data_IF_257901676381
#
_entry.id   IF_257901676381
#
_cell.length_a   1.000
_cell.length_b   1.000
_cell.length_c   1.000
_cell.angle_alpha   90.00
_cell.angle_beta   90.00
_cell.angle_gamma   90.00
#
_symmetry.space_group_name_H-M   'P 1'
#
loop_
_entity.id
_entity.type
_entity.pdbx_description
1 polymer ?
#
# COMPACT_ATOMS: atom_id res chain seq x y z
N UNK A 1 11.20 -12.27 3.83
CA UNK A 1 11.65 -12.01 2.76
C UNK A 1 11.62 -12.92 1.77
N UNK A 2 11.15 -14.37 2.60
CA UNK A 2 10.68 -15.38 1.62
C UNK A 2 9.09 -15.60 1.00
N UNK A 3 8.08 -13.89 0.92
CA UNK A 3 7.16 -14.14 0.47
C UNK A 3 6.97 -14.72 -0.73
N UNK A 4 5.96 -15.95 -1.61
CA UNK A 4 5.72 -16.28 -2.54
C UNK A 4 4.94 -14.98 -3.82
N UNK A 5 5.37 -15.08 -4.34
CA UNK A 5 4.13 -14.54 -5.33
C UNK A 5 2.90 -14.81 -5.32
N UNK A 6 1.89 -14.22 -5.75
CA UNK A 6 0.43 -14.88 -5.63
C UNK A 6 0.48 -15.04 -7.16
N UNK A 7 -0.63 -16.02 -7.41
CA UNK A 7 -0.71 -16.49 -8.63
C UNK A 7 -1.80 -15.85 -9.21
N UNK A 8 -2.44 -15.06 -8.72
CA UNK A 8 -3.37 -13.79 -9.39
C UNK A 8 -3.79 -12.49 -8.96
N UNK A 9 -3.71 -11.64 -9.65
CA UNK A 9 -3.64 -10.04 -8.94
C UNK A 9 -4.51 -9.65 -9.21
N UNK A 10 -5.28 -8.99 -8.24
CA UNK A 10 -6.86 -8.29 -8.25
C UNK A 10 -6.63 -6.79 -9.39
N UNK A 11 -5.30 -6.15 -9.15
CA UNK A 11 -5.16 -5.67 -10.53
C UNK A 11 -3.97 -4.98 -11.23
N UNK A 12 -3.82 -4.41 -11.72
CA UNK A 12 -2.56 -3.74 -12.76
C UNK A 12 -1.05 -3.55 -11.89
N UNK A 13 -1.18 -2.93 -11.03
CA UNK A 13 -0.45 -2.21 -9.83
C UNK A 13 0.49 -3.63 -9.04
N UNK A 14 -0.29 -3.89 -8.44
CA UNK A 14 1.00 -4.87 -8.02
C UNK A 14 1.61 -6.21 -8.73
N UNK A 15 1.20 -6.66 -9.92
CA UNK A 15 0.92 -7.52 -11.16
C UNK A 15 2.50 -6.91 -11.47
N UNK A 16 2.42 -5.44 -11.54
CA UNK A 16 3.58 -4.85 -12.61
C UNK A 16 4.67 -4.67 -11.63
N UNK A 17 4.14 -4.36 -10.31
CA UNK A 17 5.58 -4.33 -9.44
C UNK A 17 6.26 -5.64 -9.19
N UNK A 18 5.34 -6.91 -9.43
CA UNK A 18 5.87 -7.89 -8.72
C UNK A 18 6.94 -8.63 -10.09
N UNK A 19 6.40 -8.09 -11.58
CA UNK A 19 7.17 -7.99 -12.41
C UNK A 19 8.24 -7.38 -12.29
N UNK A 20 8.17 -6.07 -12.19
CA UNK A 20 9.52 -5.66 -11.93
C UNK A 20 10.32 -6.06 -11.19
N UNK A 21 10.22 -6.15 -9.81
CA UNK A 21 10.73 -7.39 -8.55
C UNK A 21 11.73 -8.38 -9.55
N UNK A 22 11.23 -8.97 -10.12
CA UNK A 22 11.11 -10.26 -10.68
C UNK A 22 12.82 -10.09 -11.64
N UNK A 23 11.89 -9.08 -12.52
CA UNK A 23 13.64 -8.71 -13.22
C UNK A 23 14.52 -7.84 -13.12
N UNK A 24 14.63 -6.60 -11.96
CA UNK A 24 15.30 -6.57 -11.02
C UNK A 24 16.71 -7.55 -10.41
N UNK A 25 15.93 -8.51 -10.15
CA UNK A 25 16.60 -9.48 -9.45
C UNK A 25 17.17 -10.45 -10.53
N UNK A 26 16.71 -10.84 -11.48
CA UNK A 26 16.84 -11.24 -12.73
C UNK A 26 18.62 -10.90 -13.19
N UNK A 27 18.34 -9.33 -13.38
CA UNK A 27 19.07 -8.59 -13.81
C UNK A 27 20.60 -8.34 -12.73
N UNK A 28 20.66 -9.26 -11.81
CA UNK A 28 21.98 -9.12 -10.69
C UNK A 28 22.97 -9.91 -11.34
N UNK A 29 24.01 -10.15 -11.25
CA UNK A 29 25.55 -10.46 -11.97
C UNK A 29 26.60 -9.80 -11.39
N UNK A 30 27.97 -10.53 -12.04
CA UNK A 30 29.15 -9.86 -11.60
C UNK A 30 29.51 -8.47 -11.92
N UNK A 31 28.48 -8.15 -12.86
CA UNK A 31 28.64 -6.11 -13.31
C UNK A 31 27.83 -5.67 -12.77
N UNK A 32 26.35 -5.96 -12.07
CA UNK A 32 25.87 -5.25 -12.15
C UNK A 32 24.98 -6.03 -10.64
N UNK A 33 24.92 -5.36 -9.53
CA UNK A 33 24.51 -6.01 -8.01
C UNK A 33 23.36 -5.19 -7.81
N UNK A 34 22.68 -5.85 -7.92
CA UNK A 34 20.98 -5.63 -8.07
C UNK A 34 20.37 -6.36 -6.50
N UNK A 35 19.90 -5.28 -5.43
CA UNK A 35 18.33 -5.92 -4.68
C UNK A 35 17.04 -5.14 -4.59
N UNK A 36 16.11 -5.38 -3.77
CA UNK A 36 14.82 -4.84 -4.17
C UNK A 36 14.92 -4.63 -2.49
N UNK A 37 14.13 -3.69 -1.94
CA UNK A 37 13.27 -3.00 -1.35
C UNK A 37 11.92 -3.32 -1.40
N UNK A 38 10.68 -4.19 -0.07
CA UNK A 38 9.28 -3.77 -0.22
C UNK A 38 8.91 -2.84 0.76
N UNK A 39 9.06 -1.87 0.98
CA UNK A 39 8.37 -0.89 2.35
C UNK A 39 6.04 -0.88 1.91
N UNK A 40 5.94 -0.90 3.17
CA UNK A 40 4.58 -0.98 3.33
C UNK A 40 4.03 0.39 3.86
N UNK A 41 3.51 1.01 3.42
CA UNK A 41 2.61 2.14 3.66
C UNK A 41 3.23 3.51 3.95
N UNK A 42 3.79 3.53 3.14
CA UNK A 42 4.85 4.70 3.19
C UNK A 42 4.17 6.07 3.05
N UNK A 43 4.64 6.87 4.36
CA UNK A 43 3.86 8.08 4.83
C UNK A 43 5.43 9.34 5.19
N UNK A 44 4.43 10.61 5.49
CA UNK A 44 5.47 11.03 5.96
C UNK A 44 5.51 13.05 5.10
N UNK A 45 5.96 13.84 5.17
CA UNK A 45 6.24 14.73 4.76
C UNK A 45 6.40 14.73 3.52
N UNK A 46 6.02 15.45 2.63
CA UNK A 46 5.40 15.51 1.11
C UNK A 46 4.77 13.99 0.24
N UNK A 47 4.46 13.47 1.16
CA UNK A 47 3.41 12.21 1.04
C UNK A 47 2.53 12.87 -0.12
N UNK A 48 2.26 12.31 -1.48
CA UNK A 48 1.74 12.71 -2.99
C UNK A 48 0.16 11.54 -2.62
N UNK A 49 0.33 10.63 -1.90
CA UNK A 49 -0.98 9.41 -2.33
C UNK A 49 -1.35 8.96 -0.80
N UNK A 50 -1.08 8.26 0.19
CA UNK A 50 -1.70 7.98 1.40
C UNK A 50 -2.65 8.86 2.22
N UNK A 51 -1.72 10.16 2.73
CA UNK A 51 -1.85 10.87 3.57
C UNK A 51 -3.55 12.03 3.23
N UNK A 52 -3.14 12.31 1.81
CA UNK A 52 -3.93 13.24 0.97
C UNK A 52 -5.05 12.62 0.67
N UNK A 53 -5.13 11.49 0.05
CA UNK A 53 -6.39 10.40 -0.37
C UNK A 53 -7.29 10.45 0.73
N UNK A 54 -6.55 9.97 2.17
CA UNK A 54 -7.24 9.42 3.08
C UNK A 54 -8.25 11.31 3.60
N UNK A 55 -7.61 12.19 3.79
CA UNK A 55 -8.09 13.80 4.25
C UNK A 55 -9.16 13.82 3.05
N UNK A 56 -9.06 13.58 1.81
CA UNK A 56 -9.70 13.85 0.95
C UNK A 56 -11.47 13.05 0.81
N UNK A 57 -11.03 11.70 0.99
CA UNK A 57 -12.29 10.71 1.19
C UNK A 57 -12.53 10.91 2.45
N UNK A 58 -12.51 11.34 3.55
CA UNK A 58 -12.83 11.45 4.85
C UNK A 58 -13.31 12.84 4.47
N UNK A 59 -13.10 14.37 4.26
CA UNK A 59 -13.99 15.51 3.89
C UNK A 59 -15.22 15.18 2.95
N UNK A 60 -15.21 14.00 2.19
CA UNK A 60 -16.16 13.68 1.00
C UNK A 60 -17.21 12.79 2.15
N UNK A 61 -17.16 12.41 2.99
CA UNK A 61 -17.84 11.50 3.87
C UNK A 61 -17.80 10.16 3.21
N UNK A 62 -16.66 9.82 2.50
CA UNK A 62 -16.63 8.47 0.77
C UNK A 62 -15.87 7.92 1.69
N UNK A 63 -15.09 7.56 3.10
CA UNK A 63 -14.19 6.71 3.70
C UNK A 63 -14.74 6.27 4.33
N UNK A 64 -14.71 4.57 4.30
CA UNK A 64 -15.73 3.66 5.14
C UNK A 64 -14.59 2.78 5.84
N UNK A 65 -14.81 2.59 7.41
CA UNK A 65 -13.82 1.13 7.67
C UNK A 65 -14.51 -0.35 6.87
N UNK A 66 -13.72 -1.14 6.31
CA UNK A 66 -13.94 -2.42 5.62
C UNK A 66 -13.63 -3.31 6.72
N UNK A 67 -14.83 -4.44 7.45
CA UNK A 67 -14.62 -4.98 7.86
C UNK A 67 -14.80 -5.10 9.43
N UNK A 68 -14.55 -5.55 10.28
CA UNK A 68 -14.42 -5.31 11.80
C UNK A 68 -13.48 -4.07 11.92
N UNK A 69 -12.93 -3.85 11.63
CA UNK A 69 -11.58 -2.07 11.91
C UNK A 69 -10.63 -2.58 12.53
N UNK A 70 -10.65 -3.75 12.20
CA UNK A 70 -9.26 -4.27 13.85
C UNK A 70 -8.02 -4.94 12.83
N UNK A 71 -7.74 -4.87 11.99
CA UNK A 71 -6.52 -4.99 10.73
C UNK A 71 -5.24 -4.00 11.28
N UNK A 72 -4.25 -4.92 11.10
CA UNK A 72 -2.76 -4.45 11.79
C UNK A 72 -2.65 -4.16 10.46
N UNK A 73 -1.68 -3.10 10.56
CA UNK A 73 -0.77 -2.60 9.13
C UNK A 73 0.93 -2.32 9.64
N UNK A 74 1.67 -2.94 9.24
CA UNK A 74 3.29 -2.45 9.13
C UNK A 74 2.83 -0.84 8.23
N UNK A 75 3.84 0.07 8.69
CA UNK A 75 3.75 1.32 7.85
C UNK A 75 5.02 1.46 8.19
N UNK A 76 5.89 2.16 7.17
CA UNK A 76 7.14 3.06 7.34
C UNK A 76 7.12 4.59 6.51
N UNK A 77 7.23 5.13 7.96
CA UNK A 77 7.95 6.80 8.00
C UNK A 77 8.93 6.68 6.90
N UNK A 78 8.68 8.06 5.86
CA UNK A 78 9.74 8.83 4.71
C UNK A 78 10.91 8.38 4.93
N UNK A 79 11.54 8.85 6.27
CA UNK A 79 13.11 9.30 6.62
C UNK A 79 13.46 7.47 6.84
N UNK A 80 12.50 6.94 7.14
CA UNK A 80 13.43 5.03 7.10
C UNK A 80 13.77 4.66 5.74
N UNK A 81 12.25 5.12 5.14
CA UNK A 81 12.27 3.57 4.16
C UNK A 81 13.52 5.02 3.08
N UNK A 82 14.02 6.48 3.23
CA UNK A 82 14.81 6.59 2.65
C UNK A 82 16.20 6.42 3.24
N UNK A 83 16.48 6.12 4.73
CA UNK A 83 17.79 5.68 5.68
C UNK A 83 18.13 3.63 4.74
N UNK A 84 16.69 3.01 4.33
CA UNK A 84 16.83 2.18 3.90
C UNK A 84 17.52 2.02 2.69
N UNK A 85 16.73 2.73 1.88
CA UNK A 85 17.62 2.80 0.31
C UNK A 85 18.86 3.40 0.71
N UNK A 86 19.67 3.95 0.91
CA UNK A 86 21.28 4.73 1.50
C UNK A 86 21.88 3.63 2.26
N UNK A 87 21.19 2.54 2.56
CA UNK A 87 22.06 1.31 3.72
C UNK A 87 22.70 0.65 2.74
N UNK A 88 21.06 0.23 2.01
CA UNK A 88 21.28 -0.78 0.69
C UNK A 88 22.01 -0.18 -0.53
N UNK A 89 22.57 0.51 -0.63
CA UNK A 89 23.37 1.79 -1.83
C UNK A 89 24.61 1.48 -1.09
N UNK A 90 24.96 1.51 -0.08
CA UNK A 90 26.35 1.58 0.50
C UNK A 90 27.07 0.25 1.14
N UNK A 91 25.94 -0.63 1.30
CA UNK A 91 26.37 -2.25 1.53
C UNK A 91 27.18 -2.66 0.94
N UNK A 92 28.42 -3.82 1.58
CA UNK A 92 28.84 -4.58 0.27
C UNK A 92 28.13 -5.42 -0.58
N UNK A 93 28.30 -5.94 -1.70
CA UNK A 93 27.68 -6.46 -2.62
C UNK A 93 27.33 -7.73 -2.25
N UNK A 94 28.19 -8.51 -1.48
CA UNK A 94 28.06 -10.22 -0.92
C UNK A 94 26.86 -9.81 0.09
N UNK A 95 26.40 -8.73 0.77
CA UNK A 95 25.59 -8.95 1.48
C UNK A 95 24.04 -8.41 1.08
N UNK A 96 23.87 -8.04 0.09
CA UNK A 96 22.70 -7.23 -0.93
C UNK A 96 22.59 -8.00 -2.06
N UNK A 97 23.67 -8.42 -2.86
CA UNK A 97 22.89 -9.00 -4.02
C UNK A 97 22.08 -9.93 -4.29
N UNK A 98 21.13 -9.86 -5.35
CA UNK A 98 20.04 -10.43 -5.20
C UNK A 98 19.00 -10.64 -4.22
N UNK A 99 19.08 -9.90 -3.14
CA UNK A 99 18.09 -9.93 -2.15
C UNK A 99 17.01 -9.60 -2.44
N UNK A 100 16.32 -9.14 -1.19
CA UNK A 100 15.04 -8.66 -0.92
C UNK A 100 14.53 -8.48 0.28
N UNK A 101 14.14 -6.94 0.63
CA UNK A 101 13.75 -6.51 2.38
C UNK A 101 12.56 -6.29 2.35
N UNK A 102 12.19 -6.49 3.32
CA UNK A 102 10.46 -5.43 3.82
C UNK A 102 11.71 -4.78 4.62
N UNK A 103 10.71 -3.62 4.62
CA UNK A 103 10.97 -2.13 5.24
C UNK A 103 9.84 -1.66 6.05
N UNK A 104 9.98 -1.77 7.45
CA UNK A 104 8.94 -1.07 8.32
C UNK A 104 9.20 -0.24 9.57
N UNK A 105 8.25 0.36 10.11
CA UNK A 105 8.89 1.03 11.28
C UNK A 105 9.17 -0.03 12.45
N UNK A 106 8.28 -1.28 12.15
CA UNK A 106 8.57 -2.54 13.28
C UNK A 106 7.39 -1.71 14.44
N UNK A 107 6.40 -1.07 14.04
CA UNK A 107 5.34 -1.18 15.35
C UNK A 107 3.94 -1.27 14.59
N UNK A 108 3.62 -2.10 14.13
CA UNK A 108 2.41 -2.40 13.39
C UNK A 108 0.94 -2.12 14.35
N UNK A 109 0.38 -1.21 13.33
CA UNK A 109 -0.97 -0.60 14.29
C UNK A 109 -1.88 -0.76 13.53
N UNK A 110 -3.12 -0.87 14.51
CA UNK A 110 -4.48 -0.89 14.14
C UNK A 110 -4.62 0.32 13.06
N UNK A 111 -4.64 0.15 11.68
CA UNK A 111 -5.00 0.98 10.52
C UNK A 111 -5.77 1.70 10.55
N UNK A 112 -7.41 1.58 11.70
CA UNK A 112 -8.48 2.61 11.48
C UNK A 112 -8.18 3.47 12.66
N UNK A 113 -7.44 2.98 13.88
CA UNK A 113 -6.77 3.41 14.74
C UNK A 113 -5.82 5.26 14.51
N UNK A 114 -5.38 4.34 14.17
CA UNK A 114 -4.24 5.52 13.14
C UNK A 114 -4.96 6.71 12.39
N UNK A 115 -5.39 6.20 11.39
CA UNK A 115 -6.49 6.69 10.55
C UNK A 115 -7.52 8.19 11.40
N UNK A 116 -8.19 7.42 12.20
CA UNK A 116 -8.65 7.94 13.19
C UNK A 116 -8.35 9.31 13.77
N UNK A 117 -7.13 8.88 14.59
CA UNK A 117 -6.10 10.09 14.86
C UNK A 117 -5.40 10.57 14.27
N UNK A 118 -5.06 10.49 13.19
CA UNK A 118 -4.73 11.52 12.28
C UNK A 118 -5.43 12.13 11.66
N UNK A 119 -6.93 12.11 11.50
CA UNK A 119 -8.03 13.05 10.93
C UNK A 119 -8.54 13.44 12.49
N UNK A 120 -8.31 12.86 13.72
CA UNK A 120 -8.87 13.92 15.06
C UNK A 120 -8.17 15.12 15.16
N UNK A 121 -6.71 14.97 14.74
CA UNK A 121 -5.24 15.42 14.79
C UNK A 121 -5.59 17.04 13.63
N UNK A 122 -6.25 16.93 12.91
CA UNK A 122 -6.25 17.84 11.73
C UNK A 122 -7.76 18.38 11.94
N UNK A 123 -8.50 18.41 12.67
CA UNK A 123 -9.71 18.82 13.17
C UNK A 123 -11.10 18.10 12.40
N UNK A 124 -10.76 16.97 11.45
CA UNK A 124 -11.91 16.23 10.66
C UNK A 124 -12.14 15.77 11.56
N UNK A 125 -13.38 14.90 11.61
CA UNK A 125 -14.37 14.34 12.15
C UNK A 125 -13.80 12.61 12.08
N UNK A 126 -13.47 12.02 12.74
CA UNK A 126 -13.64 10.59 13.00
C UNK A 126 -14.30 9.59 11.68
N UNK A 127 -14.10 8.60 10.96
CA UNK A 127 -14.77 7.28 10.79
C UNK A 127 -15.24 6.39 11.24
N UNK A 128 -16.87 6.16 11.62
CA UNK A 128 -17.25 5.73 12.10
C UNK A 128 -18.34 5.11 11.23
N UNK A 129 -18.58 4.86 9.99
CA UNK A 129 -19.46 4.16 9.42
C UNK A 129 -18.90 2.95 8.50
N UNK A 130 -19.11 1.44 8.38
CA UNK A 130 -18.75 0.23 8.50
C UNK A 130 -19.37 -0.30 6.88
N UNK A 131 -18.62 -0.87 6.62
CA UNK A 131 -18.98 -1.56 5.31
C UNK A 131 -18.21 -3.33 5.53
N UNK A 132 -19.01 -4.46 5.44
CA UNK A 132 -18.75 -5.32 5.99
C UNK A 132 -17.55 -5.71 4.34
N UNK A 133 -17.03 -6.63 4.99
CA UNK A 133 -15.64 -6.93 3.73
C UNK A 133 -16.33 -7.61 2.53
N UNK A 134 -17.17 -8.51 2.67
CA UNK A 134 -17.85 -8.93 1.31
C UNK A 134 -18.65 -7.61 0.69
N UNK A 135 -19.15 -6.68 0.91
CA UNK A 135 -20.21 -6.06 0.56
C UNK A 135 -18.86 -5.03 -0.12
N UNK A 136 -18.01 -4.52 0.72
CA UNK A 136 -16.76 -3.55 0.02
C UNK A 136 -16.46 -4.45 -1.21
N UNK A 137 -16.23 -5.68 -1.31
CA UNK A 137 -15.73 -6.36 -2.39
C UNK A 137 -16.64 -6.60 -3.83
N UNK A 138 -18.03 -6.73 -3.05
CA UNK A 138 -19.23 -6.75 -4.06
C UNK A 138 -19.35 -5.51 -4.92
N UNK A 139 -19.21 -4.39 -3.87
CA UNK A 139 -19.60 -2.71 -4.48
C UNK A 139 -18.14 -2.47 -5.29
N UNK A 140 -17.03 -3.16 -5.21
CA UNK A 140 -15.58 -2.93 -5.53
C UNK A 140 -15.75 -3.28 -7.54
N UNK A 141 -16.32 -4.37 -7.06
CA UNK A 141 -16.37 -5.62 -8.51
C UNK A 141 -17.33 -5.00 -9.26
N UNK A 142 -18.46 -4.40 -8.63
CA UNK A 142 -19.61 -3.53 -9.73
C UNK A 142 -19.20 -2.24 -9.74
N UNK A 143 -18.28 -1.48 -9.25
CA UNK A 143 -17.74 -0.41 -9.38
C UNK A 143 -17.22 -0.60 -10.97
N UNK A 144 -16.02 -1.41 -10.50
CA UNK A 144 -15.28 -1.65 -11.78
C UNK A 144 -15.52 -1.82 -13.22
N UNK A 145 -16.61 -2.47 -12.91
CA UNK A 145 -17.34 -3.02 -13.90
C UNK A 145 -18.15 -2.03 -15.32
N UNK A 146 -18.61 -0.83 -14.14
CA UNK A 146 -19.28 0.17 -14.26
C UNK A 146 -18.42 1.06 -15.32
N UNK A 147 -17.21 1.48 -14.56
CA UNK A 147 -16.06 2.59 -14.93
C UNK A 147 -15.36 1.97 -16.26
N UNK A 148 -15.00 0.40 -16.44
CA UNK A 148 -14.93 0.39 -17.10
C UNK A 148 -15.69 0.23 -18.31
N UNK A 149 -16.80 0.11 -18.45
CA UNK A 149 -18.15 0.05 -19.60
C UNK A 149 -18.45 1.36 -19.94
N UNK A 150 -18.36 2.42 -19.01
CA UNK A 150 -18.64 3.57 -19.07
C UNK A 150 -17.16 4.50 -19.79
N UNK A 151 -16.21 3.66 -19.77
CA UNK A 151 -14.85 4.54 -19.88
C UNK A 151 -14.61 5.53 -19.89
N UNK A 152 -15.03 5.67 -17.93
CA UNK A 152 -14.43 6.03 -17.08
C UNK A 152 -13.34 6.31 -16.59
N UNK A 153 -12.27 7.54 -17.17
CA UNK A 153 -10.43 7.56 -16.47
C UNK A 153 -10.43 7.36 -15.31
N UNK A 154 -10.78 8.32 -14.50
CA UNK A 154 -11.08 8.05 -12.94
C UNK A 154 -10.85 7.00 -12.15
N UNK A 155 -10.27 7.11 -10.76
CA UNK A 155 -10.79 5.99 -10.11
C UNK A 155 -11.75 5.60 -9.71
N UNK A 156 -12.69 4.33 -9.45
CA UNK A 156 -13.57 4.38 -9.01
C UNK A 156 -13.30 4.77 -7.20
N UNK A 157 -14.64 4.73 -6.34
CA UNK A 157 -14.36 5.37 -4.78
C UNK A 157 -14.02 4.07 -4.26
N UNK A 158 -14.27 2.85 -4.68
CA UNK A 158 -14.58 1.86 -4.58
C UNK A 158 -13.86 0.60 -5.08
N UNK A 159 -12.80 0.15 -4.46
CA UNK A 159 -12.11 -1.40 -5.75
C UNK A 159 -11.90 -2.79 -4.70
N UNK A 160 -11.74 -3.83 -5.32
CA UNK A 160 -11.81 -4.73 -5.08
C UNK A 160 -9.87 -4.79 -4.67
N UNK A 161 -9.47 -4.16 -4.84
CA UNK A 161 -8.21 -4.09 -4.12
C UNK A 161 -7.90 -2.95 -2.72
N UNK A 162 -8.67 -1.54 -3.24
CA UNK A 162 -9.06 -1.39 -1.80
C UNK A 162 -9.49 -1.72 -0.77
N UNK A 163 -10.46 -2.45 -0.91
CA UNK A 163 -11.65 -2.99 -0.20
C UNK A 163 -10.49 -3.94 0.74
N UNK A 164 -9.55 -5.06 -0.02
CA UNK A 164 -8.39 -5.95 0.27
C UNK A 164 -7.41 -4.81 1.53
N UNK A 165 -6.88 -3.90 1.10
CA UNK A 165 -6.48 -2.66 1.67
C UNK A 165 -6.58 -2.48 3.32
N UNK A 166 -7.88 -2.23 3.13
CA UNK A 166 -8.67 -1.55 4.61
C UNK A 166 -9.28 -2.36 5.40
N UNK A 167 -9.24 -4.41 4.77
CA UNK A 167 -9.96 -5.17 5.79
C UNK A 167 -9.06 -5.59 6.69
#
# INVERSE_FOLDING_TARGET
ESAPYPYKYLCEYPNTKALAEKMILQANDSSLCTTAIRPHLIWGPGDPHLVPRLIKRANSKRLLIVGDGRNRVDMTYIDNAVSAHIKLALAPNENVAGKVYFVSDDEPVFLWTWINSLLSRLGIPEVTRKISYDNAMRLGNLLEKVYNFLEIKSEPPMTRFLATQLA
#
